data_IF_662872021972
#
_entry.id   IF_662872021972
#
_cell.length_a   1.000
_cell.length_b   1.000
_cell.length_c   1.000
_cell.angle_alpha   90.00
_cell.angle_beta   90.00
_cell.angle_gamma   90.00
#
_symmetry.space_group_name_H-M   'P 1'
#
loop_
_entity.id
_entity.type
_entity.pdbx_description
1 polymer ?
#
# COMPACT_ATOMS: atom_id res chain seq x y z
N UNK A 1 -5.03 -33.45 9.86
CA UNK A 1 -5.03 -33.24 8.37
C UNK A 1 -5.92 -32.12 7.66
N UNK A 2 -6.78 -32.19 8.06
CA UNK A 2 -7.96 -30.95 7.23
C UNK A 2 -8.13 -29.69 8.17
N UNK A 3 -7.71 -29.92 9.51
CA UNK A 3 -7.71 -28.06 9.72
C UNK A 3 -5.91 -27.61 9.12
N UNK A 4 -5.07 -28.30 8.81
CA UNK A 4 -3.74 -27.99 8.28
C UNK A 4 -3.98 -27.34 6.92
N UNK A 5 -4.77 -28.37 6.29
CA UNK A 5 -5.28 -27.90 4.72
C UNK A 5 -6.01 -26.63 4.91
N UNK A 6 -6.80 -26.40 5.38
CA UNK A 6 -8.08 -25.37 5.42
C UNK A 6 -6.88 -24.27 6.05
N UNK A 7 -5.63 -24.18 7.06
CA UNK A 7 -5.12 -23.69 7.54
C UNK A 7 -3.94 -22.68 6.00
N UNK A 8 -3.57 -23.74 5.76
CA UNK A 8 -2.57 -23.71 4.31
C UNK A 8 -3.55 -22.77 3.45
N UNK A 9 -4.71 -22.99 2.97
CA UNK A 9 -5.89 -22.40 1.65
C UNK A 9 -5.92 -21.37 2.13
N UNK A 10 -6.37 -20.87 3.83
CA UNK A 10 -6.71 -19.46 4.14
C UNK A 10 -5.80 -18.14 4.23
N UNK A 11 -4.51 -18.78 5.00
CA UNK A 11 -2.89 -17.85 4.78
C UNK A 11 -2.78 -17.93 3.40
N UNK A 12 -3.02 -18.58 2.58
CA UNK A 12 -2.42 -18.18 1.01
C UNK A 12 -3.30 -17.22 0.63
N UNK A 13 -4.69 -17.70 1.24
CA UNK A 13 -5.56 -16.19 0.23
C UNK A 13 -5.23 -14.97 0.95
N UNK A 14 -4.88 -15.02 2.71
CA UNK A 14 -4.33 -13.88 2.88
C UNK A 14 -3.16 -13.22 2.34
N UNK A 15 -2.24 -14.14 1.73
CA UNK A 15 -1.17 -13.63 0.85
C UNK A 15 -1.15 -12.81 -0.26
N UNK A 16 -2.11 -13.28 -0.95
CA UNK A 16 -2.39 -13.43 -2.40
C UNK A 16 -3.62 -11.72 -1.97
N UNK A 17 -4.26 -11.38 -1.38
CA UNK A 17 -5.29 -10.72 -0.65
C UNK A 17 -4.33 -9.12 -0.47
N UNK A 18 -3.38 -9.75 0.35
CA UNK A 18 -2.05 -8.47 0.63
C UNK A 18 -1.23 -8.14 -0.72
N UNK A 19 -0.80 -8.87 -1.45
CA UNK A 19 -0.21 -8.69 -2.98
C UNK A 19 -1.05 -8.15 -3.82
N UNK A 20 -2.45 -8.31 -3.92
CA UNK A 20 -3.60 -7.28 -4.69
C UNK A 20 -3.06 -5.87 -4.09
N UNK A 21 -3.43 -6.03 -2.58
CA UNK A 21 -3.20 -4.74 -2.00
C UNK A 21 -2.31 -3.34 -2.63
N UNK A 22 -0.82 -4.68 -2.65
CA UNK A 22 0.18 -3.36 -2.79
C UNK A 22 0.41 -3.30 -4.34
N UNK A 23 -0.76 -4.08 -5.54
CA UNK A 23 -0.25 -3.40 -6.48
C UNK A 23 -1.22 -2.35 -6.63
N UNK A 24 -2.39 -2.20 -5.74
CA UNK A 24 -2.89 -1.07 -6.07
C UNK A 24 -2.34 0.15 -5.11
N UNK A 25 -1.53 0.02 -4.18
CA UNK A 25 -0.81 0.71 -3.33
C UNK A 25 0.24 1.73 -4.67
N UNK A 26 0.37 0.82 -5.08
CA UNK A 26 1.62 1.36 -5.95
C UNK A 26 1.06 1.96 -6.83
N UNK A 27 -0.29 1.51 -7.81
CA UNK A 27 -0.74 2.62 -8.54
C UNK A 27 -1.44 4.01 -7.68
N UNK A 28 -1.56 4.10 -7.06
CA UNK A 28 -2.38 5.12 -5.22
C UNK A 28 -1.19 5.99 -5.43
N UNK A 29 -0.09 5.65 -5.38
CA UNK A 29 1.15 6.28 -4.42
C UNK A 29 1.69 6.78 -6.13
N UNK A 30 1.82 6.59 -7.30
CA UNK A 30 2.11 7.07 -8.61
C UNK A 30 0.80 8.02 -9.20
N UNK A 31 -0.40 7.69 -8.82
CA UNK A 31 -0.94 8.64 -8.93
C UNK A 31 -1.46 10.34 -7.93
N UNK A 32 -0.85 10.06 -6.56
CA UNK A 32 -0.63 10.97 -5.92
C UNK A 32 0.57 11.85 -6.09
N UNK A 33 1.65 10.81 -6.55
CA UNK A 33 2.82 11.87 -6.90
C UNK A 33 2.51 12.31 -8.23
N UNK A 34 1.94 12.29 -8.89
CA UNK A 34 1.63 12.89 -10.42
C UNK A 34 0.80 14.40 -9.74
N UNK A 35 -0.03 13.93 -9.11
CA UNK A 35 -0.89 14.88 -8.65
C UNK A 35 -0.13 16.16 -7.82
N UNK A 36 0.64 15.81 -6.87
CA UNK A 36 1.77 16.50 -5.88
C UNK A 36 3.06 17.27 -6.94
N UNK A 37 3.39 16.89 -8.12
CA UNK A 37 4.38 17.39 -8.81
C UNK A 37 3.49 18.31 -9.89
N UNK A 38 2.42 18.40 -10.33
CA UNK A 38 1.52 19.01 -11.36
C UNK A 38 1.27 20.15 -10.01
N UNK A 39 0.65 20.72 -8.67
CA UNK A 39 0.71 21.17 -8.06
C UNK A 39 1.67 22.13 -7.55
N UNK A 40 2.64 21.16 -7.49
CA UNK A 40 3.92 22.19 -7.45
C UNK A 40 4.88 22.74 -8.75
N UNK A 41 4.11 22.82 -9.95
CA UNK A 41 4.03 23.49 -10.92
C UNK A 41 3.07 24.65 -10.58
N UNK A 42 1.76 24.52 -10.32
CA UNK A 42 0.77 25.42 -10.25
C UNK A 42 0.96 26.25 -8.91
N UNK A 43 1.83 25.79 -7.76
CA UNK A 43 1.88 26.91 -6.97
C UNK A 43 3.30 27.87 -7.52
N UNK A 44 3.94 27.35 -8.31
CA UNK A 44 4.96 28.12 -8.93
C UNK A 44 4.44 29.05 -9.66
N UNK A 45 3.38 29.25 -10.29
CA UNK A 45 2.88 29.63 -11.40
C UNK A 45 1.58 30.77 -10.73
N UNK A 46 1.63 30.31 -9.47
CA UNK A 46 0.77 31.74 -8.44
C UNK A 46 -0.62 31.15 -8.47
N UNK A 47 -1.15 30.19 -9.17
CA UNK A 47 -2.48 29.39 -9.56
C UNK A 47 -3.28 28.67 -8.11
N UNK A 48 -2.11 28.35 -7.33
CA UNK A 48 -2.68 27.70 -6.31
C UNK A 48 -2.02 28.12 -4.78
N UNK A 49 -2.49 28.25 -4.17
CA UNK A 49 -1.85 28.48 -3.04
C UNK A 49 -0.90 27.55 -1.83
N UNK A 50 -0.29 27.67 -1.46
CA UNK A 50 0.61 26.61 0.01
C UNK A 50 -0.56 25.57 0.82
N UNK A 51 -1.31 26.47 0.97
CA UNK A 51 -1.98 25.05 1.78
C UNK A 51 -2.67 24.30 0.39
N UNK A 52 -3.37 24.78 -0.05
CA UNK A 52 -3.47 23.44 -1.36
C UNK A 52 -2.37 22.83 -1.53
N UNK A 53 -0.96 23.25 -2.00
CA UNK A 53 0.08 22.13 -1.86
C UNK A 53 0.42 21.03 -0.88
N UNK A 54 0.14 21.75 0.43
CA UNK A 54 0.24 21.02 1.73
C UNK A 54 -0.76 19.86 2.20
N UNK A 55 -2.06 20.29 1.36
CA UNK A 55 -3.10 19.07 1.61
C UNK A 55 -3.10 17.75 -0.22
N UNK A 56 -2.07 18.11 -0.37
CA UNK A 56 -1.64 17.09 -1.47
C UNK A 56 -0.32 16.49 -1.10
N UNK A 57 0.41 17.29 -0.78
CA UNK A 57 1.46 16.44 0.10
C UNK A 57 0.84 15.40 1.29
N UNK A 58 -0.11 15.76 2.08
CA UNK A 58 -0.30 14.82 2.71
C UNK A 58 -1.29 13.77 2.72
N UNK A 59 -2.24 14.29 1.27
CA UNK A 59 -2.76 12.54 0.42
C UNK A 59 -0.97 11.61 0.11
N UNK A 60 -0.63 12.42 -0.69
CA UNK A 60 0.65 11.52 -1.10
C UNK A 60 1.74 10.64 0.18
N UNK A 61 1.59 10.98 1.46
CA UNK A 61 2.50 11.12 2.24
C UNK A 61 1.06 9.58 3.13
N UNK A 62 -0.12 10.01 3.27
CA UNK A 62 -0.54 8.62 3.50
C UNK A 62 -0.83 7.80 2.66
N UNK A 63 -0.75 7.50 1.45
CA UNK A 63 -0.45 6.65 0.02
C UNK A 63 0.28 5.49 0.81
N UNK A 64 1.72 6.93 0.46
CA UNK A 64 2.88 6.02 1.06
C UNK A 64 2.78 5.18 2.75
N UNK A 65 2.21 6.12 3.40
CA UNK A 65 2.23 4.78 4.78
C UNK A 65 1.39 3.48 4.88
N UNK A 66 0.17 3.33 3.91
CA UNK A 66 -0.63 2.35 3.62
C UNK A 66 0.08 1.41 2.84
N UNK A 67 0.79 2.00 1.75
CA UNK A 67 1.80 1.37 1.55
C UNK A 67 2.90 0.66 2.10
N UNK A 68 3.63 1.21 2.65
CA UNK A 68 4.34 0.33 3.77
C UNK A 68 3.34 -0.52 4.89
N UNK A 69 2.64 0.02 5.58
CA UNK A 69 1.57 -0.68 6.37
C UNK A 69 1.22 -2.35 5.59
N UNK A 70 1.04 -2.43 4.62
CA UNK A 70 0.95 -3.93 3.76
C UNK A 70 1.77 -4.49 3.26
N UNK A 71 3.06 -3.47 3.11
CA UNK A 71 4.40 -4.46 2.73
C UNK A 71 4.69 -5.39 4.11
N UNK A 72 4.72 -4.86 5.17
CA UNK A 72 5.10 -5.19 6.53
C UNK A 72 3.76 -6.45 6.79
N UNK A 73 2.68 -6.26 6.54
CA UNK A 73 1.61 -7.45 6.46
C UNK A 73 1.62 -8.34 5.70
N UNK A 74 2.63 -8.10 4.68
CA UNK A 74 2.60 -8.88 3.85
C UNK A 74 3.71 -9.99 4.24
N UNK A 75 4.66 -9.40 4.83
CA UNK A 75 6.33 -10.54 4.73
C UNK A 75 5.44 -11.03 6.63
N UNK A 76 4.44 -10.41 7.26
CA UNK A 76 4.16 -11.25 8.12
C UNK A 76 3.54 -12.50 7.90
N UNK A 77 2.71 -12.09 6.55
CA UNK A 77 1.77 -13.21 6.29
C UNK A 77 2.44 -14.36 5.28
N UNK A 78 3.43 -14.21 4.77
CA UNK A 78 4.39 -14.70 4.22
C UNK A 78 4.90 -15.44 5.13
N UNK A 79 5.30 -15.11 6.59
CA UNK A 79 6.04 -16.02 7.01
C UNK A 79 5.66 -16.91 7.77
N UNK A 80 4.23 -16.52 8.25
CA UNK A 80 3.16 -17.10 9.29
C UNK A 80 2.76 -18.16 7.92
N UNK A 81 2.40 -18.15 7.12
CA UNK A 81 2.43 -19.55 5.85
C UNK A 81 3.73 -20.49 5.48
N UNK A 82 5.08 -19.85 5.90
CA UNK A 82 5.94 -20.82 6.30
C UNK A 82 5.93 -21.66 7.09
N UNK A 83 5.50 -21.05 8.48
CA UNK A 83 5.10 -22.03 9.48
C UNK A 83 4.20 -22.66 9.94
N UNK A 84 3.10 -22.39 8.95
CA UNK A 84 2.14 -23.82 8.71
C UNK A 84 2.69 -24.25 8.28
N UNK A 85 3.55 -24.43 7.19
CA UNK A 85 3.74 -25.30 5.98
C UNK A 85 4.51 -26.00 6.61
N UNK A 86 5.67 -25.96 7.89
CA UNK A 86 6.56 -26.69 8.18
C UNK A 86 6.28 -27.22 9.41
N UNK A 87 4.84 -27.59 9.90
CA UNK A 87 3.97 -27.93 10.91
C UNK A 87 3.61 -29.69 10.53
#
# INVERSE_FOLDING_TARGET
>A
LFNSHLQIVQQDGEVMRLQKALEDDNRIVELRRSVRLAEESKLANGVIDATDLLKTISKETEAMLNKSTHEIELLQAVYKLKTILNQ
#
